data_IF_422256198931
#
_entry.id   IF_422256198931
#
_cell.length_a   1.000
_cell.length_b   1.000
_cell.length_c   1.000
_cell.angle_alpha   90.00
_cell.angle_beta   90.00
_cell.angle_gamma   90.00
#
_symmetry.space_group_name_H-M   'P 1'
#
loop_
_entity.id
_entity.type
_entity.pdbx_description
1 polymer ?
#
# COMPACT_ATOMS: atom_id res chain seq x y z
N UNK A 1 -4.20 -35.29 -11.69
CA UNK A 1 -3.65 -34.13 -11.10
C UNK A 1 -4.39 -32.73 -11.53
N UNK A 2 -4.59 -32.59 -10.04
CA UNK A 2 -5.55 -31.17 -10.19
C UNK A 2 -4.20 -29.51 -10.52
N UNK A 3 -3.77 -29.37 -11.39
CA UNK A 3 -3.43 -27.84 -11.33
C UNK A 3 -3.97 -27.05 -10.12
N UNK A 4 -2.96 -26.34 -9.50
CA UNK A 4 -3.31 -25.26 -8.77
C UNK A 4 -4.57 -24.38 -9.39
N UNK A 5 -5.74 -24.25 -8.72
CA UNK A 5 -6.51 -23.26 -9.98
C UNK A 5 -5.81 -21.67 -9.09
N UNK A 6 -5.21 -21.03 -10.07
CA UNK A 6 -4.71 -19.83 -10.13
C UNK A 6 -6.57 -19.21 -9.02
N UNK A 7 -6.45 -18.53 -7.75
CA UNK A 7 -6.95 -18.09 -7.37
C UNK A 7 -6.62 -16.46 -7.23
N UNK A 8 -7.17 -15.76 -8.11
CA UNK A 8 -6.64 -14.43 -8.11
C UNK A 8 -7.01 -13.86 -6.66
N UNK A 9 -5.86 -13.89 -5.78
CA UNK A 9 -5.99 -12.93 -4.34
C UNK A 9 -7.22 -11.19 -5.00
N UNK A 10 -7.78 -11.11 -4.96
CA UNK A 10 -8.44 -9.95 -5.38
C UNK A 10 -7.71 -8.92 -4.18
N UNK A 11 -6.25 -8.41 -4.96
CA UNK A 11 -5.57 -7.43 -3.62
C UNK A 11 -6.23 -6.03 -4.14
N UNK A 12 -7.22 -5.67 -2.63
CA UNK A 12 -7.99 -4.16 -3.31
C UNK A 12 -6.67 -2.77 -2.82
N UNK A 13 -6.91 -2.36 -3.36
CA UNK A 13 -6.38 -1.23 -4.05
C UNK A 13 -6.32 0.47 -3.49
N UNK A 14 -5.51 0.83 -2.54
CA UNK A 14 -5.80 2.26 -1.88
C UNK A 14 -5.13 3.53 -2.86
N UNK A 15 -6.06 4.40 -3.05
CA UNK A 15 -5.45 5.88 -3.55
C UNK A 15 -4.94 6.17 -2.52
N UNK A 16 -3.81 7.43 -2.85
CA UNK A 16 -2.84 7.94 -2.01
C UNK A 16 -3.53 8.47 -1.24
N UNK A 17 -4.50 9.27 -1.26
CA UNK A 17 -5.62 10.12 -0.34
C UNK A 17 -6.19 8.98 1.08
N UNK A 18 -6.66 7.62 1.05
CA UNK A 18 -6.83 7.30 1.36
C UNK A 18 -5.80 6.36 2.33
N UNK A 19 -4.62 6.22 2.11
CA UNK A 19 -3.14 5.78 2.60
C UNK A 19 -2.88 6.75 3.38
N UNK A 20 -2.78 7.89 2.77
CA UNK A 20 -3.03 9.30 4.25
C UNK A 20 -3.60 9.27 5.00
N UNK A 21 -4.70 9.31 5.29
CA UNK A 21 -5.79 9.01 5.94
C UNK A 21 -5.29 7.62 7.03
N UNK A 22 -4.84 7.09 6.88
CA UNK A 22 -4.51 5.65 7.11
C UNK A 22 -3.13 6.00 8.68
N UNK A 23 -2.47 6.71 7.56
CA UNK A 23 -1.27 7.23 8.61
C UNK A 23 -1.41 8.57 9.01
N UNK A 24 -2.35 9.30 8.81
CA UNK A 24 -2.77 10.47 8.94
C UNK A 24 -1.31 11.70 8.75
N UNK A 25 -1.26 11.55 7.16
CA UNK A 25 -0.11 12.25 7.11
C UNK A 25 -0.65 12.96 5.61
N UNK A 26 -0.69 14.11 4.72
CA UNK A 26 -0.62 14.48 2.97
C UNK A 26 0.02 13.09 2.46
N UNK A 27 -0.78 13.67 1.57
CA UNK A 27 -0.86 12.19 -0.18
C UNK A 27 0.25 12.66 -0.47
N UNK A 28 1.14 13.97 -0.35
CA UNK A 28 2.25 13.80 -1.00
C UNK A 28 3.24 13.22 -0.55
N UNK A 29 3.10 13.50 1.13
CA UNK A 29 4.04 11.99 1.76
C UNK A 29 4.28 11.07 1.56
N UNK A 30 2.54 10.57 1.58
CA UNK A 30 2.88 9.04 1.03
C UNK A 30 3.26 8.49 -0.82
N UNK A 31 3.19 9.96 -1.68
CA UNK A 31 3.72 9.91 -2.76
C UNK A 31 5.26 10.07 -3.05
N UNK A 32 5.81 10.40 -1.73
CA UNK A 32 7.16 10.55 -1.14
C UNK A 32 7.93 9.02 -0.94
N UNK A 33 7.07 8.87 -0.42
CA UNK A 33 7.35 7.39 -0.01
C UNK A 33 7.56 6.54 -1.36
N UNK A 34 6.59 6.48 -1.79
CA UNK A 34 6.43 5.62 -2.92
C UNK A 34 7.67 5.75 -4.10
N UNK A 35 8.25 7.32 -4.17
CA UNK A 35 9.51 7.88 -4.82
C UNK A 35 10.61 7.12 -4.34
N UNK A 36 10.48 7.13 -2.83
CA UNK A 36 11.81 6.66 -2.11
C UNK A 36 11.55 5.27 -1.99
N UNK A 37 10.59 4.66 -2.51
CA UNK A 37 10.93 2.77 -2.33
C UNK A 37 10.59 2.23 -0.88
N UNK A 38 9.62 3.08 -0.26
CA UNK A 38 9.51 2.65 1.04
C UNK A 38 8.08 2.11 1.03
N UNK A 39 7.34 2.22 0.12
CA UNK A 39 6.18 1.49 0.55
C UNK A 39 5.83 1.17 -1.55
N UNK A 40 5.19 0.37 -1.85
CA UNK A 40 5.27 -0.39 -3.26
C UNK A 40 3.87 0.66 -3.75
N UNK A 41 4.13 0.74 -5.04
CA UNK A 41 3.30 1.53 -6.03
C UNK A 41 2.70 1.08 -7.20
N UNK A 42 1.57 0.98 -7.82
CA UNK A 42 1.14 0.71 -9.20
C UNK A 42 0.71 1.95 -10.03
N UNK A 43 0.81 2.15 -10.85
CA UNK A 43 0.32 2.45 -11.68
C UNK A 43 -1.07 2.86 -12.84
N UNK A 44 -1.54 3.30 -12.50
CA UNK A 44 -2.91 3.58 -13.51
C UNK A 44 -2.63 4.10 -14.82
N UNK A 45 -3.38 3.70 -16.14
CA UNK A 45 -2.59 4.09 -17.49
C UNK A 45 -2.82 5.65 -17.36
N UNK A 46 -3.65 6.32 -16.00
CA UNK A 46 -3.83 7.50 -16.32
C UNK A 46 -2.61 8.49 -14.89
N UNK A 47 -1.61 7.16 -15.11
CA UNK A 47 -0.32 7.77 -14.25
C UNK A 47 -0.79 7.88 -12.51
N UNK A 48 -2.15 7.78 -12.13
CA UNK A 48 -2.24 7.69 -10.57
C UNK A 48 -1.76 6.49 -9.89
N UNK A 49 -1.23 6.92 -8.69
CA UNK A 49 -0.56 5.64 -7.93
C UNK A 49 -1.77 5.08 -7.16
N UNK A 50 -1.48 3.94 -6.92
CA UNK A 50 -2.27 2.72 -6.64
C UNK A 50 -1.63 2.05 -5.37
N UNK A 51 -1.68 1.57 -4.15
CA UNK A 51 -0.99 1.25 -3.34
C UNK A 51 -1.92 -0.47 -2.42
N UNK A 52 -1.09 -1.51 -2.58
CA UNK A 52 -1.40 -2.17 -1.85
C UNK A 52 -2.14 -1.80 -0.81
N UNK A 53 -3.57 -2.83 -0.37
CA UNK A 53 -3.90 -2.61 1.11
C UNK A 53 -2.87 -3.67 2.16
N UNK A 54 -2.83 -4.81 1.49
CA UNK A 54 -2.09 -5.82 2.28
C UNK A 54 -0.31 -5.04 2.93
N UNK A 55 0.13 -4.28 2.00
CA UNK A 55 1.49 -4.11 2.40
C UNK A 55 1.53 -2.22 2.84
N UNK A 56 0.19 -1.56 2.81
CA UNK A 56 0.09 -0.61 3.64
C UNK A 56 -0.55 -1.10 5.51
N UNK A 57 -1.03 -1.81 5.35
CA UNK A 57 -1.57 -2.49 6.48
C UNK A 57 -0.64 -3.25 7.42
N UNK A 58 0.38 -4.07 6.78
CA UNK A 58 1.82 -4.38 7.13
C UNK A 58 2.74 -3.54 7.44
N UNK A 59 2.74 -1.93 7.06
CA UNK A 59 3.25 -1.13 7.54
C UNK A 59 3.03 0.19 8.61
N UNK A 60 1.63 -0.17 8.61
CA UNK A 60 1.10 -0.06 9.67
C UNK A 60 1.48 -0.73 11.18
N UNK A 61 1.21 -2.21 10.68
CA UNK A 61 1.13 -2.75 12.38
C UNK A 61 3.04 -2.69 12.03
N UNK A 62 3.85 -2.14 11.69
CA UNK A 62 5.07 -2.64 11.81
C UNK A 62 5.70 -0.98 12.75
N UNK A 63 5.31 0.07 12.21
CA UNK A 63 5.12 1.25 12.90
C UNK A 63 4.65 1.07 14.33
N UNK A 64 4.07 0.76 14.43
CA UNK A 64 3.10 0.40 15.74
C UNK A 64 3.46 -0.56 16.96
N UNK A 65 4.25 -1.94 16.19
CA UNK A 65 4.99 -2.55 17.00
C UNK A 65 6.52 -1.89 17.45
N UNK A 66 6.97 -1.09 16.85
CA UNK A 66 8.18 -0.02 17.04
C UNK A 66 8.09 0.48 17.73
N UNK A 67 6.87 1.71 18.14
CA UNK A 67 6.49 2.64 18.92
C UNK A 67 6.16 1.77 20.27
N UNK A 68 5.64 1.00 20.46
CA UNK A 68 5.68 0.10 21.94
C UNK A 68 6.89 -0.40 21.73
N UNK A 69 8.01 -0.41 21.69
CA UNK A 69 9.26 -1.10 21.96
C UNK A 69 10.35 0.27 22.71
#
# INVERSE_FOLDING_TARGET
>A
MSAPAYTPTQENLLTPGQVAALFHVDPKTVTRWAHAGRLGSLRTPGGHRRFRESEVMQLLTSLTTEAHR
#
